data_IF_785559140508
#
_entry.id   IF_785559140508
#
_cell.length_a   1.000
_cell.length_b   1.000
_cell.length_c   1.000
_cell.angle_alpha   90.00
_cell.angle_beta   90.00
_cell.angle_gamma   90.00
#
_symmetry.space_group_name_H-M   'P 1'
#
loop_
_entity.id
_entity.type
_entity.pdbx_description
1 polymer ?
#
# COMPACT_ATOMS: atom_id res chain seq x y z
N UNK A 1 26.95 -2.97 -2.34
CA UNK A 1 25.93 -3.17 -1.94
C UNK A 1 25.34 -4.47 -1.12
N UNK A 2 24.48 -4.67 -0.09
CA UNK A 2 24.25 -5.66 0.74
C UNK A 2 23.29 -6.09 -0.14
N UNK A 3 23.57 -6.94 -1.19
CA UNK A 3 22.42 -7.95 -1.29
C UNK A 3 21.59 -9.49 -0.55
N UNK A 4 21.54 -8.80 0.61
CA UNK A 4 20.81 -9.78 1.76
C UNK A 4 19.48 -9.61 1.65
N UNK A 5 18.72 -10.96 1.57
CA UNK A 5 17.66 -10.86 1.83
C UNK A 5 17.34 -10.89 3.06
N UNK A 6 16.12 -10.59 3.88
CA UNK A 6 15.69 -10.80 5.21
C UNK A 6 14.14 -11.38 5.08
N UNK A 7 13.60 -12.36 6.01
CA UNK A 7 13.00 -13.13 5.86
C UNK A 7 12.53 -13.65 7.60
N UNK A 8 11.37 -12.65 8.28
CA UNK A 8 11.51 -12.89 9.62
C UNK A 8 9.40 -12.95 9.16
N UNK A 9 9.18 -14.63 10.31
CA UNK A 9 8.12 -15.09 10.14
C UNK A 9 7.68 -15.18 11.61
N UNK A 10 6.30 -14.98 12.22
CA UNK A 10 5.83 -15.05 13.62
C UNK A 10 4.52 -15.67 13.58
N UNK A 11 3.97 -16.20 14.05
CA UNK A 11 2.14 -16.51 14.26
C UNK A 11 1.82 -15.08 14.95
N UNK A 12 2.16 -15.33 16.11
CA UNK A 12 1.52 -14.28 17.32
C UNK A 12 2.19 -13.44 17.65
N UNK A 13 3.46 -13.01 17.22
CA UNK A 13 3.98 -11.28 18.10
C UNK A 13 4.32 -10.09 17.21
N UNK A 14 4.36 -9.05 17.49
CA UNK A 14 4.44 -8.07 16.85
C UNK A 14 5.77 -8.34 16.18
N UNK A 15 5.82 -7.81 14.66
CA UNK A 15 7.45 -7.66 14.20
C UNK A 15 7.63 -6.28 13.65
N UNK A 16 8.34 -5.91 14.29
CA UNK A 16 8.62 -3.98 14.31
C UNK A 16 10.18 -4.31 13.54
N UNK A 17 10.31 -3.46 12.42
CA UNK A 17 11.67 -3.32 11.94
C UNK A 17 12.06 -1.93 11.85
N UNK A 18 13.19 -1.22 12.09
CA UNK A 18 13.37 -0.22 11.17
C UNK A 18 15.14 -0.13 10.83
N UNK A 19 15.29 1.17 10.64
CA UNK A 19 16.65 1.72 9.93
C UNK A 19 17.71 0.97 8.95
N UNK A 20 16.47 0.08 8.44
CA UNK A 20 16.86 -1.07 7.78
C UNK A 20 17.30 -0.11 6.10
N UNK A 21 18.65 -0.13 6.23
CA UNK A 21 18.87 0.62 4.41
C UNK A 21 19.46 -0.59 3.72
N UNK A 22 19.30 -0.59 2.39
CA UNK A 22 20.05 -1.01 1.07
C UNK A 22 20.18 -2.52 1.26
N UNK A 23 18.56 -2.98 1.73
CA UNK A 23 18.10 -4.24 1.66
C UNK A 23 17.52 -4.90 0.37
N UNK A 24 18.05 -5.70 -0.41
CA UNK A 24 17.55 -5.90 -1.78
C UNK A 24 16.07 -7.01 -1.89
N UNK A 25 15.46 -7.33 -0.46
CA UNK A 25 14.31 -8.04 -0.37
C UNK A 25 14.12 -8.02 1.22
N UNK A 26 12.81 -8.16 1.51
CA UNK A 26 12.36 -8.22 2.42
C UNK A 26 10.94 -8.56 2.79
N UNK A 27 10.94 -9.68 3.45
CA UNK A 27 9.32 -10.63 3.50
C UNK A 27 9.52 -10.49 5.29
N UNK A 28 8.06 -9.82 5.50
CA UNK A 28 7.56 -10.08 6.77
C UNK A 28 6.25 -10.59 6.78
N UNK A 29 6.13 -12.01 8.04
CA UNK A 29 4.47 -12.49 8.04
C UNK A 29 4.68 -12.66 9.14
N UNK A 30 3.22 -12.55 9.45
CA UNK A 30 2.67 -13.25 11.11
C UNK A 30 0.96 -12.88 10.53
N UNK A 31 0.19 -14.22 11.75
CA UNK A 31 -0.94 -14.21 11.28
C UNK A 31 -1.73 -13.23 12.25
N UNK A 32 -1.64 -13.14 13.42
CA UNK A 32 -2.68 -12.00 14.89
C UNK A 32 -1.70 -10.88 14.73
N UNK A 33 -0.52 -10.70 15.29
CA UNK A 33 -0.10 -9.71 15.73
C UNK A 33 0.75 -8.14 15.17
N UNK A 34 0.78 -7.06 15.30
CA UNK A 34 1.12 -5.41 14.50
C UNK A 34 2.09 -6.37 13.74
N UNK A 35 2.20 -5.96 12.27
CA UNK A 35 3.39 -5.39 11.49
C UNK A 35 3.84 -4.01 11.89
N UNK A 36 4.95 -3.52 11.95
CA UNK A 36 4.98 -2.32 11.94
C UNK A 36 6.58 -1.52 11.32
N UNK A 37 6.50 -0.92 10.28
CA UNK A 37 7.57 -0.85 9.51
C UNK A 37 8.26 0.29 9.47
N UNK A 38 9.30 0.84 10.51
CA UNK A 38 9.50 2.45 9.87
C UNK A 38 11.20 2.30 9.07
N UNK A 39 11.40 3.73 8.73
CA UNK A 39 12.33 4.03 8.31
C UNK A 39 13.71 3.31 7.20
N UNK A 40 12.79 2.55 6.16
CA UNK A 40 13.72 1.94 5.81
C UNK A 40 13.61 1.40 4.10
N UNK A 41 15.15 1.52 3.72
CA UNK A 41 15.19 1.62 1.96
C UNK A 41 15.09 0.04 1.60
N UNK A 42 14.36 -0.58 1.21
CA UNK A 42 13.98 -1.93 0.94
C UNK A 42 13.73 -1.87 -0.64
N UNK A 43 14.50 -2.63 -1.42
CA UNK A 43 14.21 -2.63 -3.25
C UNK A 43 12.51 -3.26 -3.56
N UNK A 44 12.47 -4.86 -2.64
CA UNK A 44 11.51 -5.64 -2.75
C UNK A 44 10.89 -5.49 -1.60
N UNK A 45 9.66 -5.17 -0.91
CA UNK A 45 9.18 -5.42 0.45
C UNK A 45 7.69 -6.24 0.17
N UNK A 46 7.84 -7.60 0.79
CA UNK A 46 6.73 -8.13 1.25
C UNK A 46 6.10 -8.27 2.33
N UNK A 47 4.80 -7.67 2.74
CA UNK A 47 4.34 -8.32 3.82
C UNK A 47 3.16 -8.92 4.01
N UNK A 48 2.46 -10.03 4.60
CA UNK A 48 1.99 -10.57 4.62
C UNK A 48 1.00 -10.45 6.17
N UNK A 49 -0.22 -10.84 6.39
CA UNK A 49 -0.60 -11.50 7.69
C UNK A 49 -2.00 -11.34 7.42
N UNK A 50 -2.84 -12.25 8.43
CA UNK A 50 -4.14 -12.52 8.43
C UNK A 50 -5.02 -11.33 9.09
N UNK A 51 -4.86 -11.41 10.64
CA UNK A 51 -5.60 -10.54 11.13
C UNK A 51 -5.03 -9.21 12.02
N UNK A 52 -3.93 -8.93 11.63
CA UNK A 52 -2.61 -7.70 12.11
C UNK A 52 -2.66 -6.78 11.06
N UNK A 53 -2.99 -5.31 12.24
CA UNK A 53 -2.97 -4.28 11.37
C UNK A 53 -1.64 -3.96 10.81
N UNK A 54 -1.08 -3.34 9.70
CA UNK A 54 0.03 -3.17 8.99
C UNK A 54 0.30 -1.55 8.97
N UNK A 55 1.47 -1.41 9.39
CA UNK A 55 1.78 0.20 9.40
C UNK A 55 3.18 0.21 9.10
N UNK A 56 3.03 1.09 7.65
CA UNK A 56 4.17 1.42 7.01
C UNK A 56 4.85 2.85 7.33
N UNK A 57 5.63 3.28 7.53
CA UNK A 57 6.09 4.40 7.93
C UNK A 57 7.57 4.82 7.41
N UNK A 58 7.62 6.05 6.19
CA UNK A 58 9.16 6.38 5.87
C UNK A 58 9.71 5.47 4.96
N UNK A 59 9.04 4.73 3.82
CA UNK A 59 9.11 3.32 3.39
C UNK A 59 9.32 3.64 1.97
N UNK A 60 10.93 3.54 1.42
CA UNK A 60 11.04 3.54 0.06
C UNK A 60 11.88 2.76 -0.73
N UNK A 61 11.56 2.14 -2.06
CA UNK A 61 12.01 0.97 -2.79
C UNK A 61 11.56 0.81 -4.51
N UNK A 62 11.23 0.18 -4.97
CA UNK A 62 10.92 -0.73 -6.53
C UNK A 62 9.44 -1.32 -5.81
N UNK A 63 9.33 -2.10 -4.90
CA UNK A 63 7.66 -2.67 -4.78
C UNK A 63 7.71 -3.11 -3.95
N UNK A 64 6.84 -2.48 -3.24
CA UNK A 64 6.06 -2.70 -1.95
C UNK A 64 4.70 -4.08 -1.80
N UNK A 65 4.56 -5.19 -1.63
CA UNK A 65 3.38 -5.46 -1.40
C UNK A 65 2.90 -6.01 -0.29
N UNK A 66 1.56 -5.50 0.04
CA UNK A 66 0.90 -5.80 1.50
C UNK A 66 -0.24 -6.49 1.22
N UNK A 67 -0.61 -7.70 1.89
CA UNK A 67 -1.93 -8.88 1.74
C UNK A 67 -2.11 -8.78 3.43
N UNK A 68 -3.48 -8.51 3.71
CA UNK A 68 -3.71 -8.50 4.61
C UNK A 68 -5.53 -9.17 4.64
N UNK A 69 -6.04 -10.29 5.19
CA UNK A 69 -7.29 -10.52 5.67
C UNK A 69 -8.56 -9.29 6.54
N UNK A 70 -7.97 -9.12 7.23
CA UNK A 70 -9.36 -8.84 8.26
C UNK A 70 -8.53 -7.47 9.22
N UNK A 71 -7.20 -6.69 8.42
CA UNK A 71 -6.49 -5.82 9.12
C UNK A 71 -6.40 -4.46 8.70
N UNK A 72 -6.34 -3.24 8.88
CA UNK A 72 -6.02 -2.12 8.79
C UNK A 72 -4.50 -1.95 7.53
N UNK A 73 -4.91 -1.49 7.20
CA UNK A 73 -3.34 -1.15 6.61
C UNK A 73 -3.30 0.30 6.52
N UNK A 74 -1.97 1.06 7.15
CA UNK A 74 -1.72 2.41 6.89
C UNK A 74 -0.10 2.39 6.08
N UNK A 75 0.05 3.25 5.46
CA UNK A 75 1.06 3.66 4.56
C UNK A 75 1.43 5.14 4.98
N UNK A 76 2.21 5.80 5.22
CA UNK A 76 2.85 7.14 5.02
C UNK A 76 4.30 7.82 4.86
N UNK A 77 4.15 8.38 4.15
CA UNK A 77 5.63 8.81 3.70
C UNK A 77 6.19 7.71 3.13
N UNK A 78 5.72 7.05 2.45
CA UNK A 78 5.98 5.87 1.14
C UNK A 78 6.37 6.27 -0.29
N UNK A 79 7.79 6.13 -0.72
CA UNK A 79 8.47 6.14 -2.19
C UNK A 79 8.79 5.24 -2.91
N UNK A 80 7.50 4.89 -3.43
CA UNK A 80 8.00 3.33 -4.47
C UNK A 80 7.64 3.11 -5.64
N UNK A 81 8.29 2.75 -6.29
CA UNK A 81 7.80 2.50 -8.06
C UNK A 81 6.50 1.68 -7.66
N UNK A 82 6.22 0.77 -7.81
CA UNK A 82 4.94 0.11 -7.31
C UNK A 82 4.87 -0.08 -5.86
N UNK A 83 3.24 0.50 -5.78
CA UNK A 83 2.57 0.40 -4.20
C UNK A 83 1.55 -0.73 -4.22
N UNK A 84 1.49 -1.82 -4.25
CA UNK A 84 0.34 -2.47 -3.70
C UNK A 84 -0.27 -3.27 -1.97
N UNK A 85 -1.61 -2.07 -1.83
CA UNK A 85 -2.24 -2.60 -0.60
C UNK A 85 -3.54 -3.27 -0.63
N UNK A 86 -3.77 -4.91 0.36
CA UNK A 86 -4.83 -5.36 -0.31
C UNK A 86 -5.03 -5.95 1.11
N UNK A 87 -6.39 -5.61 1.45
CA UNK A 87 -7.23 -6.28 2.98
C UNK A 87 -8.93 -6.71 2.13
N UNK A 88 -9.37 -7.79 2.95
CA UNK A 88 -10.67 -7.84 2.67
C UNK A 88 -11.47 -7.09 3.45
N UNK A 89 -11.72 -6.90 4.99
CA UNK A 89 -12.42 -5.99 5.54
C UNK A 89 -11.90 -5.13 6.17
N UNK A 90 -10.78 -4.36 6.02
CA UNK A 90 -10.75 -3.20 6.75
C UNK A 90 -10.31 -1.74 6.15
N UNK A 91 -10.08 -0.93 6.50
CA UNK A 91 -9.54 0.23 6.41
C UNK A 91 -8.34 0.18 5.24
N UNK A 92 -7.92 1.07 3.99
CA UNK A 92 -6.47 1.26 3.62
C UNK A 92 -6.23 2.52 3.94
N UNK A 93 -5.55 3.17 4.57
CA UNK A 93 -5.14 4.91 4.81
C UNK A 93 -3.90 5.12 4.06
N UNK A 94 -3.53 6.20 3.97
CA UNK A 94 -2.11 6.72 3.16
C UNK A 94 -1.94 8.36 3.14
N UNK A 95 -0.99 8.27 3.68
CA UNK A 95 -0.60 9.91 3.22
C UNK A 95 0.75 9.78 2.93
N UNK A 96 0.72 10.94 2.29
CA UNK A 96 2.63 11.45 1.52
C UNK A 96 2.80 10.39 0.64
N UNK A 97 2.29 9.36 -0.24
CA UNK A 97 3.03 8.42 -1.14
C UNK A 97 2.71 8.77 -1.91
N UNK A 98 4.28 8.15 -2.76
CA UNK A 98 4.55 8.51 -4.38
C UNK A 98 4.79 6.98 -4.73
N UNK A 99 4.25 7.40 -6.06
CA UNK A 99 3.87 5.83 -7.02
C UNK A 99 3.77 5.96 -8.15
N UNK A 100 4.34 5.19 -9.34
CA UNK A 100 4.16 5.01 -10.41
C UNK A 100 3.10 4.35 -10.72
N UNK A 101 3.20 3.04 -9.97
CA UNK A 101 2.17 2.07 -10.21
C UNK A 101 1.41 1.62 -8.83
N UNK A 102 0.26 2.30 -8.66
CA UNK A 102 -0.58 1.74 -7.50
C UNK A 102 -1.98 1.04 -7.39
N UNK A 103 -2.01 0.03 -6.51
CA UNK A 103 -3.28 -1.12 -6.32
C UNK A 103 -3.75 -0.93 -4.91
N UNK A 104 -5.07 -0.78 -4.64
CA UNK A 104 -5.17 -0.69 -3.35
C UNK A 104 -6.51 -1.12 -3.68
N UNK A 105 -6.81 -2.32 -3.03
CA UNK A 105 -7.96 -3.25 -3.16
C UNK A 105 -8.56 -3.89 -1.69
N UNK A 106 -10.07 -3.37 -1.62
CA UNK A 106 -10.52 -3.81 -0.30
C UNK A 106 -11.88 -4.40 -0.91
N UNK A 107 -12.68 -5.39 -0.16
CA UNK A 107 -13.90 -5.85 -0.10
C UNK A 107 -14.90 -5.02 1.03
N UNK A 108 -14.64 -4.68 1.97
CA UNK A 108 -15.63 -3.51 3.07
C UNK A 108 -15.09 -2.74 3.56
N UNK A 109 -13.31 -2.00 3.43
CA UNK A 109 -12.95 -1.20 3.98
C UNK A 109 -12.87 0.31 3.54
N UNK A 110 -13.00 1.24 3.63
CA UNK A 110 -12.72 2.20 2.98
C UNK A 110 -11.36 3.00 2.42
N UNK A 111 -11.33 3.30 1.30
CA UNK A 111 -10.07 3.34 0.75
C UNK A 111 -9.96 5.17 1.04
N UNK A 112 -9.06 5.97 1.51
CA UNK A 112 -8.70 7.05 1.60
C UNK A 112 -7.32 7.30 2.05
N UNK A 113 -7.14 8.73 1.18
CA UNK A 113 -5.85 9.51 1.45
C UNK A 113 -5.05 10.19 0.33
N UNK A 114 -3.90 10.43 0.67
CA UNK A 114 -3.38 11.39 -0.35
C UNK A 114 -1.95 10.82 -1.16
N UNK A 115 -2.37 11.16 -2.55
CA UNK A 115 -1.21 10.61 -3.49
C UNK A 115 -0.61 11.70 -3.60
N UNK A 116 0.63 11.81 -4.03
CA UNK A 116 1.70 13.15 -4.30
C UNK A 116 2.24 13.13 -5.48
N UNK A 117 1.75 14.35 -6.59
CA UNK A 117 1.81 13.79 -7.72
C UNK A 117 0.10 14.37 -8.71
N UNK A 118 0.70 14.75 -10.13
CA UNK A 118 -0.29 15.07 -10.40
C UNK A 118 -1.58 13.91 -11.23
N UNK A 119 -2.91 14.21 -10.93
CA UNK A 119 -3.57 13.36 -11.16
C UNK A 119 -3.27 13.14 -12.83
N UNK A 120 -3.04 14.14 -13.75
CA UNK A 120 -2.94 13.99 -15.34
C UNK A 120 -2.07 12.67 -15.76
N UNK A 121 -1.11 12.26 -14.73
CA UNK A 121 -0.08 11.39 -14.98
C UNK A 121 -0.49 10.17 -15.25
N UNK A 122 -2.12 9.77 -14.45
CA UNK A 122 -2.13 8.39 -14.40
C UNK A 122 -3.28 7.68 -15.03
N UNK A 123 -3.10 6.66 -15.30
CA UNK A 123 -4.40 5.77 -15.72
C UNK A 123 -5.26 5.71 -14.99
N UNK A 124 -6.06 6.05 -14.43
CA UNK A 124 -7.73 6.30 -12.82
C UNK A 124 -8.10 4.94 -13.50
N UNK A 125 -8.13 4.08 -12.63
CA UNK A 125 -9.80 2.91 -12.40
C UNK A 125 -9.92 2.49 -11.14
N UNK A 126 -11.26 3.35 -10.86
CA UNK A 126 -11.51 3.44 -9.52
C UNK A 126 -13.03 3.07 -9.18
N UNK A 127 -13.49 1.92 -8.55
CA UNK A 127 -14.46 1.48 -8.51
C UNK A 127 -15.14 0.81 -6.85
N UNK A 128 -16.12 1.38 -6.69
CA UNK A 128 -17.06 0.55 -5.28
C UNK A 128 -18.76 0.59 -5.92
N UNK A 129 -18.61 -0.55 -6.00
CA UNK A 129 -20.61 -1.41 -5.65
C UNK A 129 -21.01 -0.68 -5.52
N UNK A 130 -21.39 -0.31 -3.64
CA UNK A 130 -22.69 -0.12 -2.87
C UNK A 130 -22.05 1.61 -2.51
N UNK A 131 -21.24 1.95 -2.53
CA UNK A 131 -20.56 3.51 -2.03
C UNK A 131 -20.47 4.12 -2.37
N UNK A 132 -19.98 6.01 -2.07
CA UNK A 132 -19.41 6.52 -3.33
C UNK A 132 -17.93 6.48 -3.57
N UNK A 133 -17.83 7.47 -4.70
CA UNK A 133 -16.53 7.38 -5.10
C UNK A 133 -16.19 8.61 -5.64
N UNK A 134 -14.78 9.19 -5.68
CA UNK A 134 -14.24 10.83 -5.73
C UNK A 134 -13.80 10.61 -6.79
N UNK A 135 -13.35 9.57 -7.23
CA UNK A 135 -12.05 9.06 -8.35
C UNK A 135 -12.73 9.04 -9.37
N UNK A 136 -12.73 9.20 -11.08
CA UNK A 136 -12.94 8.96 -11.91
C UNK A 136 -13.15 7.21 -12.10
N UNK A 137 -14.19 6.85 -12.60
CA UNK A 137 -14.31 4.97 -12.57
C UNK A 137 -13.46 4.68 -13.90
N UNK A 138 -13.04 5.55 -15.01
CA UNK A 138 -12.11 4.70 -15.61
C UNK A 138 -11.97 6.29 -16.79
N UNK A 139 -10.50 6.43 -16.62
CA UNK A 139 -9.55 7.63 -17.28
C UNK A 139 -8.25 6.89 -17.58
N UNK A 140 -8.50 7.21 -19.16
CA UNK A 140 -7.30 6.54 -19.45
C UNK A 140 -6.64 7.75 -21.02
N UNK A 141 -5.44 7.88 -21.11
CA UNK A 141 -4.99 8.78 -22.09
C UNK A 141 -3.73 7.90 -22.60
N UNK A 142 -3.29 8.60 -23.90
CA UNK A 142 -2.38 7.86 -24.47
C UNK A 142 -0.78 8.00 -23.94
N UNK A 143 -0.69 9.23 -23.52
CA UNK A 143 0.23 10.20 -22.63
C UNK A 143 0.55 9.89 -20.84
N UNK A 144 -0.56 9.29 -20.32
CA UNK A 144 -0.44 8.38 -19.54
C UNK A 144 1.04 7.69 -19.40
N UNK A 145 1.76 7.78 -18.00
CA UNK A 145 3.30 6.78 -17.89
C UNK A 145 2.65 6.13 -16.44
N UNK A 146 2.06 6.28 -15.70
CA UNK A 146 1.50 6.43 -14.22
C UNK A 146 -0.11 5.65 -14.45
N UNK A 147 0.04 4.82 -13.24
CA UNK A 147 -1.88 3.96 -12.90
C UNK A 147 -1.81 3.57 -11.40
N UNK A 148 -3.36 4.06 -11.27
CA UNK A 148 -3.68 4.11 -10.18
C UNK A 148 -5.19 2.84 -10.11
N UNK A 149 -5.04 1.94 -9.27
CA UNK A 149 -6.31 1.15 -9.47
C UNK A 149 -6.88 1.41 -7.92
N UNK A 150 -8.00 0.97 -8.12
CA UNK A 150 -8.67 1.47 -6.53
C UNK A 150 -9.81 0.83 -6.89
N UNK A 151 -10.49 -0.51 -6.07
CA UNK A 151 -11.44 -1.11 -5.58
C UNK A 151 -11.73 -1.46 -4.35
N UNK A 152 -12.58 -1.22 -4.37
CA UNK A 152 -13.62 -1.71 -2.89
C UNK A 152 -15.21 -2.56 -3.75
N UNK A 153 -16.03 -3.25 -2.72
CA UNK A 153 -17.67 -3.14 -3.13
C UNK A 153 -18.36 -2.16 -2.01
N UNK A 154 -17.83 -2.29 -0.76
CA UNK A 154 -18.98 -1.90 0.05
C UNK A 154 -18.67 -0.59 0.76
N UNK A 155 -17.65 -0.01 0.56
CA UNK A 155 -16.93 1.25 1.01
C UNK A 155 -16.19 2.44 0.63
N UNK A 156 -16.64 3.74 0.84
CA UNK A 156 -16.01 4.75 0.35
C UNK A 156 -14.70 4.81 -0.09
N UNK A 157 -14.35 5.32 -1.60
CA UNK A 157 -13.28 5.58 -1.91
C UNK A 157 -13.25 7.49 -1.96
N UNK A 158 -12.33 7.64 -1.25
CA UNK A 158 -11.95 9.01 -0.64
C UNK A 158 -10.78 9.53 -1.09
N UNK A 159 -10.25 9.59 -2.48
CA UNK A 159 -8.54 9.79 -2.50
C UNK A 159 -7.91 10.81 -3.14
N UNK A 160 -7.34 11.82 -3.13
CA UNK A 160 -7.03 13.15 -3.25
C UNK A 160 -5.54 12.95 -4.41
N UNK A 161 -4.97 13.99 -4.97
CA UNK A 161 -3.55 14.30 -5.87
C UNK A 161 -3.67 15.82 -4.71
N UNK A 162 -2.24 15.39 -4.40
CA UNK A 162 -1.51 16.17 -3.66
C UNK A 162 -0.06 16.81 -4.11
N UNK A 163 -0.01 17.99 -4.74
CA UNK A 163 1.23 18.77 -4.81
C UNK A 163 2.33 19.33 -3.87
#
# INVERSE_FOLDING_TARGET
>A
DYEGTLSVKNSNAGLYASGLCGVSKADFATSNAKIRLHDMSIAELDVQTSNASVDLQSLKGRHCEVKTSDARITASDCAYTQLRLHTSNNAIRFWNCVSDDIEFVTSNGQVSGGIVGDARDYAIKSHTSNASNNMPKDLSYPDQTKKLRIHTSNAKIDVRFEN
#
